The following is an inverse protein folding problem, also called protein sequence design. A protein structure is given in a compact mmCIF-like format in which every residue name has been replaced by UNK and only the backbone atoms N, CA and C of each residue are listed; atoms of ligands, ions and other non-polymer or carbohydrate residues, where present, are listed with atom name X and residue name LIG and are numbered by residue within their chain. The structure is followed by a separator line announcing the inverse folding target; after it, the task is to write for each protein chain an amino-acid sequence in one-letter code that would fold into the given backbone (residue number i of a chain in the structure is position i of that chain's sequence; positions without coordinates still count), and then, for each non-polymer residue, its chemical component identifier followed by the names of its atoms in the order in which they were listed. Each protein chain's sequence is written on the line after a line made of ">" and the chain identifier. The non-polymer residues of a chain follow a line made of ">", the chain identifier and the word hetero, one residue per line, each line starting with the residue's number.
data_IF_298778259325
#
_entry.id   IF_298778259325
#
_cell.length_a   1.000
_cell.length_b   1.000
_cell.length_c   1.000
_cell.angle_alpha   90.00
_cell.angle_beta   90.00
_cell.angle_gamma   90.00
#
_symmetry.space_group_name_H-M   'P 1'
#
loop_
_entity.id
_entity.type
_entity.pdbx_description
1 polymer ?
#
# COMPACT_ATOMS: atom_id res chain seq x y z
N UNK A 1 27.60 0.47 13.15
CA UNK A 1 25.88 0.11 12.50
C UNK A 1 25.92 0.21 11.45
N UNK A 2 25.03 -0.43 10.12
CA UNK A 2 25.30 -0.33 8.93
C UNK A 2 24.27 0.61 8.21
N UNK A 3 24.49 1.59 7.32
CA UNK A 3 24.26 2.10 6.61
C UNK A 3 23.87 2.30 5.61
N UNK A 4 22.38 2.21 5.74
CA UNK A 4 21.12 1.70 4.59
C UNK A 4 20.88 3.51 3.53
N UNK A 5 20.87 3.01 2.79
CA UNK A 5 19.94 4.26 2.02
C UNK A 5 18.60 3.61 1.60
N UNK A 6 17.16 4.38 1.74
CA UNK A 6 16.58 4.22 0.87
C UNK A 6 16.41 5.15 -0.01
N UNK A 7 15.80 4.48 -1.07
CA UNK A 7 15.43 5.63 -2.16
C UNK A 7 14.10 5.86 -2.75
N UNK A 8 13.43 7.33 -2.25
CA UNK A 8 11.44 6.83 -2.75
C UNK A 8 11.30 7.12 -4.28
N UNK A 9 10.19 7.40 -4.77
CA UNK A 9 10.12 7.63 -5.97
C UNK A 9 9.26 9.20 -5.90
N UNK A 10 10.04 9.77 -4.77
CA UNK A 10 9.53 11.35 -4.87
C UNK A 10 8.22 11.62 -4.45
N UNK A 11 6.85 11.06 -4.97
CA UNK A 11 5.50 11.22 -4.91
C UNK A 11 5.08 11.97 -3.74
N UNK A 12 5.35 11.03 -2.44
CA UNK A 12 4.76 11.35 -1.17
C UNK A 12 5.99 11.84 -0.29
N UNK A 13 6.25 12.41 0.72
CA UNK A 13 7.32 12.47 1.85
C UNK A 13 7.25 11.47 2.94
N UNK A 14 8.54 11.33 3.39
CA UNK A 14 8.65 10.40 4.57
C UNK A 14 9.25 11.30 5.45
N UNK A 15 8.17 11.43 6.62
CA UNK A 15 7.35 11.19 7.09
C UNK A 15 6.10 10.85 6.86
N UNK A 16 5.53 10.01 6.66
CA UNK A 16 4.16 9.52 5.73
C UNK A 16 2.78 10.69 5.74
N UNK A 17 3.06 12.02 6.62
CA UNK A 17 2.22 13.06 6.53
C UNK A 17 1.19 13.20 5.28
N UNK A 18 1.26 12.71 4.31
CA UNK A 18 0.30 12.94 3.16
C UNK A 18 -0.31 11.35 2.60
N UNK A 19 0.25 10.44 3.78
CA UNK A 19 -0.05 9.23 3.64
C UNK A 19 0.73 8.57 2.41
N UNK A 20 0.24 7.18 2.26
CA UNK A 20 0.91 6.34 1.13
C UNK A 20 1.69 5.15 1.92
N UNK A 21 1.76 3.96 0.83
CA UNK A 21 1.57 3.02 1.63
C UNK A 21 3.12 2.40 1.72
N UNK A 22 3.87 2.73 1.05
CA UNK A 22 5.10 2.58 1.07
C UNK A 22 6.19 3.59 1.76
N UNK A 23 5.86 4.85 2.20
CA UNK A 23 6.08 6.06 3.06
C UNK A 23 5.84 5.79 4.38
N UNK A 24 4.78 5.12 4.78
CA UNK A 24 4.01 4.43 5.91
C UNK A 24 4.79 3.44 6.75
N UNK A 25 5.30 2.64 5.74
CA UNK A 25 6.39 1.20 5.88
C UNK A 25 7.55 1.68 5.88
N UNK A 26 7.96 2.70 5.17
CA UNK A 26 9.92 3.52 5.55
C UNK A 26 9.29 4.10 7.15
N UNK A 27 8.10 4.91 7.58
CA UNK A 27 8.01 5.28 8.51
C UNK A 27 7.91 4.21 9.84
N UNK A 28 7.38 3.32 9.63
CA UNK A 28 7.26 2.44 10.69
C UNK A 28 8.68 1.90 11.11
N UNK A 29 9.35 1.61 9.97
CA UNK A 29 10.68 1.02 9.96
C UNK A 29 11.55 1.78 10.91
N UNK A 30 12.06 3.20 10.15
CA UNK A 30 12.67 4.45 10.57
C UNK A 30 12.20 4.48 12.34
N UNK A 31 11.28 4.41 12.65
CA UNK A 31 10.30 4.83 14.30
C UNK A 31 10.55 3.59 14.71
N UNK A 32 10.56 2.51 14.92
CA UNK A 32 11.41 1.47 15.07
C UNK A 32 12.30 1.18 15.53
N UNK A 33 13.54 1.70 14.43
CA UNK A 33 15.09 1.75 14.64
C UNK A 33 15.50 3.40 15.61
N UNK A 34 14.55 4.18 15.72
CA UNK A 34 14.95 5.31 16.60
C UNK A 34 14.66 4.38 18.15
N UNK A 35 13.63 3.72 18.30
CA UNK A 35 13.34 3.18 19.71
C UNK A 35 14.50 1.96 19.99
N UNK A 36 15.12 1.42 18.74
CA UNK A 36 16.21 -0.04 19.51
C UNK A 36 16.98 0.44 18.29
N UNK A 37 18.16 1.55 17.77
CA UNK A 37 19.03 1.47 17.02
C UNK A 37 19.62 0.10 17.08
N UNK A 38 19.89 0.07 15.11
CA UNK A 38 20.33 -1.01 14.89
C UNK A 38 21.28 -0.85 13.39
N UNK A 39 20.75 0.24 12.73
CA UNK A 39 21.06 0.98 11.53
C UNK A 39 21.27 2.43 11.46
N UNK A 40 22.27 3.11 10.46
CA UNK A 40 22.05 4.38 9.83
C UNK A 40 21.21 4.47 9.18
N UNK A 41 20.23 5.27 8.86
CA UNK A 41 19.20 5.30 7.69
C UNK A 41 19.75 6.86 7.19
N UNK A 42 19.24 6.50 5.69
CA UNK A 42 19.06 7.58 5.00
C UNK A 42 18.28 7.35 3.94
N UNK A 43 17.30 8.58 4.09
CA UNK A 43 16.07 8.57 3.04
C UNK A 43 15.93 9.73 2.13
N UNK A 44 16.36 9.55 1.00
CA UNK A 44 16.41 10.02 -0.17
C UNK A 44 14.83 10.59 -0.73
N UNK A 45 14.54 11.55 -0.78
CA UNK A 45 12.96 12.00 -1.41
C UNK A 45 12.74 13.29 -1.51
N UNK A 46 11.56 13.58 -2.14
CA UNK A 46 11.18 15.10 -2.70
C UNK A 46 11.13 16.00 -1.04
N UNK A 47 11.32 17.10 -1.80
CA UNK A 47 11.80 18.16 -0.66
C UNK A 47 10.05 18.42 -0.26
N UNK A 48 9.44 18.24 0.87
CA UNK A 48 8.22 18.97 1.78
C UNK A 48 8.96 19.52 2.47
N UNK A 49 8.47 21.02 2.29
CA UNK A 49 8.09 22.31 4.03
C UNK A 49 7.54 21.60 4.64
N UNK A 50 6.40 20.93 4.46
CA UNK A 50 5.34 20.14 5.94
C UNK A 50 6.25 19.32 7.02
N UNK A 51 7.15 18.51 6.02
CA UNK A 51 7.96 17.40 6.82
C UNK A 51 9.32 17.91 7.72
N UNK A 52 9.98 19.23 7.22
CA UNK A 52 11.44 19.05 7.89
C UNK A 52 11.60 19.41 9.04
N UNK A 53 9.80 19.87 9.90
CA UNK A 53 9.96 20.18 11.27
C UNK A 53 9.87 18.59 12.25
N UNK A 54 9.26 17.92 11.21
CA UNK A 54 9.71 16.31 12.14
C UNK A 54 11.17 15.59 11.81
N UNK A 55 11.72 16.03 11.19
CA UNK A 55 13.43 15.65 10.74
C UNK A 55 14.26 15.12 12.22
N UNK A 56 13.75 16.49 13.23
CA UNK A 56 14.55 17.24 14.44
C UNK A 56 13.94 15.73 15.37
N UNK A 57 13.13 14.79 15.01
CA UNK A 57 12.67 13.68 16.16
C UNK A 57 13.33 12.51 15.73
N UNK A 58 13.91 12.58 14.84
CA UNK A 58 15.12 11.33 14.42
C UNK A 58 16.72 11.76 14.74
N UNK A 59 17.20 10.51 15.38
CA UNK A 59 18.47 10.64 15.66
C UNK A 59 19.46 9.65 14.40
N UNK A 60 18.91 8.57 14.28
CA UNK A 60 19.67 7.87 13.36
C UNK A 60 18.92 7.52 11.84
N UNK A 61 18.36 8.40 12.05
CA UNK A 61 17.57 8.69 10.10
C UNK A 61 18.28 10.08 9.57
N UNK A 62 18.82 9.99 8.86
CA UNK A 62 19.05 11.61 7.68
C UNK A 62 18.04 11.80 6.92
N UNK A 63 17.43 12.63 6.29
CA UNK A 63 16.52 12.76 5.24
C UNK A 63 17.07 13.78 4.22
N UNK A 64 17.68 13.35 2.88
CA UNK A 64 18.24 13.81 1.70
C UNK A 64 17.16 14.47 1.02
N UNK A 65 16.42 16.18 1.09
CA UNK A 65 15.78 16.51 0.34
C UNK A 65 16.31 16.71 -0.94
N UNK A 66 15.40 16.34 -2.30
CA UNK A 66 15.68 16.67 -3.57
C UNK A 66 14.64 17.46 -4.14
N UNK A 67 14.78 18.47 -4.50
CA UNK A 67 13.82 19.71 -5.19
C UNK A 67 13.05 19.00 -6.17
N UNK A 68 11.97 18.39 -5.89
CA UNK A 68 10.79 18.64 -7.19
C UNK A 68 10.59 19.38 -7.82
N UNK A 69 10.56 19.46 -9.05
CA UNK A 69 10.32 20.35 -10.19
C UNK A 69 8.85 20.94 -10.12
N UNK A 70 9.08 22.36 -10.52
CA UNK A 70 7.27 23.25 -10.28
C UNK A 70 6.84 22.20 -11.47
N UNK A 71 5.44 22.50 -11.33
CA UNK A 71 4.66 21.73 -12.02
C UNK A 71 4.66 21.77 -13.70
N UNK A 72 4.92 22.89 -14.20
CA UNK A 72 5.00 23.56 -15.54
C UNK A 72 6.24 22.61 -16.25
N UNK A 73 7.70 22.32 -15.12
CA UNK A 73 8.65 22.05 -15.68
C UNK A 73 8.35 20.18 -16.39
N UNK A 74 7.66 19.80 -15.14
CA UNK A 74 7.18 18.35 -15.25
C UNK A 74 6.76 18.00 -15.91
N UNK A 75 5.48 19.23 -16.66
CA UNK A 75 4.86 18.61 -18.12
C UNK A 75 5.28 18.63 -19.30
N UNK A 76 6.57 19.25 -19.74
CA UNK A 76 7.03 19.68 -20.57
C UNK A 76 8.31 17.94 -20.21
N UNK A 77 8.48 17.60 -19.31
CA UNK A 77 9.18 16.50 -19.39
C UNK A 77 8.64 15.17 -19.51
N UNK A 78 7.42 15.08 -19.50
CA UNK A 78 6.66 13.94 -19.27
C UNK A 78 6.27 13.78 -20.77
N UNK A 79 5.84 14.97 -21.55
CA UNK A 79 5.81 14.92 -23.02
C UNK A 79 6.92 14.70 -23.66
N UNK A 80 7.97 14.86 -23.60
CA UNK A 80 9.43 14.68 -23.88
C UNK A 80 9.61 13.18 -24.13
N UNK A 81 9.21 12.92 -22.43
CA UNK A 81 9.08 11.10 -22.37
C UNK A 81 8.44 10.09 -23.46
N UNK A 82 6.87 10.78 -23.17
CA UNK A 82 6.11 10.36 -24.19
C UNK A 82 6.49 10.45 -25.56
N UNK A 83 6.89 11.50 -25.99
CA UNK A 83 7.69 11.50 -27.77
C UNK A 83 8.26 10.60 -27.65
N UNK A 84 9.58 10.05 -26.90
CA UNK A 84 10.50 9.60 -26.95
C UNK A 84 10.09 7.77 -27.20
N UNK A 85 9.34 7.59 -25.71
CA UNK A 85 9.17 6.05 -25.95
C UNK A 85 7.98 6.23 -27.24
N UNK A 86 7.49 6.62 -28.00
CA UNK A 86 6.56 6.74 -29.05
C UNK A 86 7.43 6.30 -30.21
N UNK A 87 8.53 7.02 -30.24
CA UNK A 87 9.20 6.85 -31.59
C UNK A 87 10.57 5.56 -31.39
N UNK A 88 10.78 5.66 -30.54
CA UNK A 88 12.11 4.28 -30.15
C UNK A 88 12.02 3.16 -29.17
N UNK A 89 10.23 3.09 -28.54
CA UNK A 89 9.80 1.74 -27.79
C UNK A 89 11.03 2.07 -26.29
N UNK A 90 11.96 3.16 -26.21
CA UNK A 90 12.51 3.20 -25.00
C UNK A 90 12.44 4.20 -23.85
N UNK A 91 12.00 3.63 -22.92
CA UNK A 91 11.48 4.65 -21.16
C UNK A 91 12.61 5.76 -21.25
N UNK A 92 12.78 6.83 -21.16
CA UNK A 92 13.89 7.28 -20.98
C UNK A 92 13.54 8.46 -19.19
N UNK A 93 12.59 7.37 -18.44
CA UNK A 93 12.82 8.07 -17.11
C UNK A 93 13.49 8.99 -16.25
N UNK A 94 14.46 8.66 -16.51
CA UNK A 94 15.95 9.24 -16.17
C UNK A 94 16.23 10.73 -16.35
N UNK A 95 15.38 11.00 -17.63
CA UNK A 95 15.29 12.88 -17.93
C UNK A 95 14.61 13.73 -17.26
N UNK A 96 13.73 12.75 -16.21
CA UNK A 96 12.85 13.54 -15.01
C UNK A 96 13.94 14.25 -14.31
N UNK A 97 13.23 15.34 -13.78
CA UNK A 97 14.51 16.24 -13.35
C UNK A 97 14.75 15.78 -11.41
N UNK A 98 13.82 15.16 -10.65
CA UNK A 98 13.51 14.32 -9.86
C UNK A 98 14.97 12.81 -10.15
N UNK A 99 14.51 11.99 -11.01
CA UNK A 99 15.23 11.04 -11.51
C UNK A 99 17.02 11.33 -11.73
N UNK A 100 16.60 12.32 -12.42
CA UNK A 100 18.72 12.68 -12.51
C UNK A 100 19.07 13.38 -10.89
N UNK A 101 18.70 13.98 -10.41
CA UNK A 101 18.85 14.63 -8.78
C UNK A 101 19.16 13.20 -8.22
N UNK A 102 18.11 12.10 -8.06
CA UNK A 102 18.49 10.80 -7.43
C UNK A 102 20.00 10.37 -7.99
N UNK A 103 19.58 10.16 -9.01
CA UNK A 103 20.99 9.40 -9.66
C UNK A 103 22.13 10.02 -9.53
N UNK A 104 22.81 11.56 -9.66
CA UNK A 104 23.61 12.41 -9.09
C UNK A 104 23.74 12.37 -7.81
N UNK A 105 22.87 12.25 -7.13
CA UNK A 105 23.31 11.78 -5.25
C UNK A 105 23.86 10.60 -5.34
N UNK A 106 23.29 9.59 -5.76
CA UNK A 106 23.30 8.47 -5.83
C UNK A 106 25.31 7.85 -6.45
N UNK A 107 25.63 8.72 -7.44
CA UNK A 107 27.02 8.54 -8.43
C UNK A 107 27.88 9.23 -7.44
N UNK A 108 27.37 10.44 -6.51
CA UNK A 108 28.25 11.12 -5.58
C UNK A 108 28.57 10.29 -4.37
N UNK A 109 27.46 9.62 -3.45
CA UNK A 109 27.67 9.44 -2.09
C UNK A 109 27.28 7.92 -1.89
N UNK A 110 27.04 7.38 -2.88
CA UNK A 110 26.87 5.62 -3.11
C UNK A 110 27.85 4.91 -1.86
N UNK A 111 29.06 5.31 -2.03
CA UNK A 111 30.27 4.49 -1.38
C UNK A 111 29.81 4.61 -0.01
N UNK A 112 29.14 5.69 0.59
CA UNK A 112 28.88 5.93 1.93
C UNK A 112 27.84 4.82 2.95
N UNK A 113 27.04 4.32 1.39
CA UNK A 113 26.59 2.80 2.33
C UNK A 113 26.69 1.64 2.19
N UNK A 114 26.08 0.70 2.80
CA UNK A 114 26.58 -0.23 2.92
C UNK A 114 25.21 -1.25 1.92
N UNK A 115 24.15 -0.67 1.55
CA UNK A 115 22.78 -1.00 1.16
C UNK A 115 22.49 0.12 0.66
N UNK A 116 21.39 0.25 -0.64
CA UNK A 116 20.84 0.85 -1.38
C UNK A 116 19.70 0.48 -1.98
N UNK A 117 18.88 0.82 -1.02
CA UNK A 117 17.14 -0.01 -1.45
C UNK A 117 16.27 1.05 -2.01
N UNK A 118 15.78 0.76 -3.17
CA UNK A 118 14.99 1.26 -4.17
C UNK A 118 13.49 0.87 -3.41
N UNK A 119 12.81 2.03 -3.17
CA UNK A 119 11.58 2.35 -2.46
C UNK A 119 10.60 2.45 -3.69
N UNK A 120 10.20 1.91 -4.75
CA UNK A 120 9.06 2.03 -5.86
C UNK A 120 9.60 3.07 -6.54
N UNK A 121 10.80 3.25 -6.83
CA UNK A 121 11.90 4.63 -7.76
C UNK A 121 12.06 4.05 -8.79
N UNK A 122 12.00 4.88 -9.93
CA UNK A 122 12.71 4.40 -10.78
C UNK A 122 13.68 3.50 -11.11
N UNK A 123 13.70 2.63 -11.82
CA UNK A 123 15.02 1.28 -11.67
C UNK A 123 15.89 2.27 -12.58
N UNK A 124 16.05 2.55 -13.67
CA UNK A 124 16.81 3.38 -14.50
C UNK A 124 17.48 4.68 -14.00
N UNK A 125 17.55 4.67 -12.59
CA UNK A 125 17.94 5.68 -11.69
C UNK A 125 19.45 4.74 -11.17
N UNK A 126 18.91 3.52 -10.77
CA UNK A 126 20.05 3.18 -10.09
C UNK A 126 20.71 1.93 -11.11
N UNK A 127 20.83 2.20 -12.71
CA UNK A 127 22.14 1.45 -13.73
C UNK A 127 23.45 2.09 -13.65
N UNK A 128 23.39 3.37 -13.44
CA UNK A 128 25.05 4.04 -13.37
C UNK A 128 25.65 3.96 -11.84
N UNK A 129 24.85 4.50 -10.38
CA UNK A 129 25.56 3.71 -9.40
C UNK A 129 25.82 2.51 -9.21
N UNK A 130 24.88 1.57 -9.87
CA UNK A 130 25.46 0.20 -9.58
C UNK A 130 26.63 -0.14 -10.34
N UNK A 131 26.44 -0.04 -11.66
CA UNK A 131 28.46 -0.15 -12.26
C UNK A 131 28.99 0.63 -11.32
N UNK A 132 29.04 1.70 -10.73
CA UNK A 132 30.20 2.26 -10.34
C UNK A 132 30.47 1.55 -9.21
N UNK A 133 29.13 0.56 -8.01
CA UNK A 133 30.00 0.12 -6.91
C UNK A 133 29.47 -1.06 -6.74
N UNK A 134 29.17 -1.45 -8.13
CA UNK A 134 28.91 -3.08 -7.44
C UNK A 134 27.29 -3.14 -7.33
N UNK A 135 26.42 -4.29 -8.20
CA UNK A 135 25.39 -4.55 -7.85
C UNK A 135 24.81 -4.98 -6.52
N UNK A 136 25.83 -5.27 -5.83
CA UNK A 136 25.33 -6.35 -4.33
C UNK A 136 24.88 -5.45 -3.31
N UNK A 137 25.44 -4.16 -3.59
CA UNK A 137 24.96 -2.94 -2.89
C UNK A 137 23.83 -2.30 -3.18
N UNK A 138 22.62 -3.05 -4.51
CA UNK A 138 21.53 -2.14 -4.69
C UNK A 138 20.58 -3.36 -4.69
N UNK A 139 19.77 -2.72 -3.74
CA UNK A 139 18.21 -3.78 -3.49
C UNK A 139 17.23 -3.25 -3.97
N UNK A 140 16.66 -3.95 -4.87
CA UNK A 140 15.12 -3.46 -4.96
C UNK A 140 13.89 -4.37 -4.24
N UNK A 141 12.76 -3.31 -3.58
CA UNK A 141 11.98 -3.91 -2.87
C UNK A 141 11.03 -3.44 -3.72
N UNK A 142 10.03 -4.55 -3.61
CA UNK A 142 8.99 -4.28 -4.61
C UNK A 142 7.67 -4.73 -3.91
N UNK A 143 7.18 -3.85 -4.90
CA UNK A 143 5.61 -3.19 -3.43
C UNK A 143 4.44 -3.47 -5.04
N UNK A 144 4.81 -3.88 -6.16
CA UNK A 144 3.81 -3.83 -6.88
C UNK A 144 3.44 -5.45 -7.41
N UNK A 145 2.40 -5.99 -8.46
CA UNK A 145 2.70 -7.05 -9.00
C UNK A 145 3.76 -6.91 -10.23
N UNK A 146 4.87 -7.06 -10.34
CA UNK A 146 6.37 -7.00 -11.32
C UNK A 146 6.98 -8.59 -11.50
N UNK A 147 6.91 -8.69 -13.11
CA UNK A 147 7.67 -10.01 -13.79
C UNK A 147 9.28 -9.23 -13.52
N UNK A 148 10.59 -9.83 -13.44
CA UNK A 148 11.80 -9.94 -13.68
C UNK A 148 11.97 -9.27 -15.28
N UNK A 149 12.99 -8.74 -14.97
CA UNK A 149 13.32 -8.60 -16.61
C UNK A 149 15.24 -8.17 -16.64
N UNK A 150 15.82 -8.43 -17.50
CA UNK A 150 17.50 -8.68 -17.85
C UNK A 150 17.85 -7.15 -17.49
N UNK A 151 17.56 -6.27 -17.47
CA UNK A 151 17.33 -4.56 -16.94
C UNK A 151 17.75 -4.70 -15.68
N UNK A 152 16.55 -4.94 -14.41
CA UNK A 152 16.29 -5.29 -13.37
C UNK A 152 17.66 -6.41 -12.68
N UNK A 153 17.50 -7.41 -13.26
CA UNK A 153 18.47 -8.60 -12.65
C UNK A 153 20.51 -7.79 -13.09
N UNK A 154 20.82 -7.00 -13.94
CA UNK A 154 22.05 -6.19 -14.02
C UNK A 154 21.69 -5.36 -13.43
N UNK A 155 21.09 -4.78 -12.54
CA UNK A 155 20.98 -3.53 -11.81
C UNK A 155 21.21 -3.44 -10.59
N UNK A 156 20.56 -4.70 -9.89
CA UNK A 156 20.35 -4.92 -8.49
C UNK A 156 20.34 -6.76 -8.23
N UNK A 157 21.57 -6.54 -7.22
CA UNK A 157 22.10 -7.76 -6.91
C UNK A 157 21.51 -8.86 -5.76
N UNK A 158 20.24 -8.17 -5.27
CA UNK A 158 19.32 -8.14 -4.37
C UNK A 158 17.89 -8.07 -4.48
N UNK A 159 16.83 -8.69 -4.09
CA UNK A 159 15.20 -8.10 -4.55
C UNK A 159 15.12 -8.72 -3.32
N UNK A 160 13.91 -7.61 -2.47
CA UNK A 160 13.21 -7.81 -1.26
C UNK A 160 11.83 -7.74 -1.86
N UNK A 161 10.95 -8.91 -1.77
CA UNK A 161 9.08 -8.89 -2.16
C UNK A 161 8.07 -8.67 -0.71
N UNK A 162 7.45 -7.96 -0.79
CA UNK A 162 6.52 -8.25 0.17
C UNK A 162 5.32 -9.31 0.16
N UNK A 163 5.70 -10.62 -0.47
CA UNK A 163 4.81 -11.40 0.01
C UNK A 163 5.41 -12.61 -0.99
N UNK A 164 4.42 -13.84 -0.80
CA UNK A 164 5.26 -15.09 -1.28
C UNK A 164 4.53 -15.38 -2.84
N UNK A 165 3.54 -14.43 -3.03
CA UNK A 165 3.13 -14.29 -4.04
C UNK A 165 3.54 -13.89 -5.03
N UNK A 166 4.13 -12.04 -5.00
CA UNK A 166 5.36 -11.61 -5.56
C UNK A 166 6.35 -12.36 -5.95
N UNK A 167 6.98 -12.84 -5.01
CA UNK A 167 8.45 -13.90 -4.84
C UNK A 167 7.70 -14.75 -5.84
N UNK A 168 6.78 -15.56 -6.10
CA UNK A 168 6.46 -16.99 -7.13
C UNK A 168 6.41 -15.87 -8.56
N UNK A 169 5.59 -15.33 -8.63
CA UNK A 169 5.88 -13.98 -9.97
C UNK A 169 7.04 -14.09 -10.66
N UNK A 170 7.52 -13.03 -9.52
CA UNK A 170 9.11 -12.58 -9.60
C UNK A 170 9.97 -13.60 -10.39
N UNK A 171 10.17 -14.79 -9.63
CA UNK A 171 11.13 -15.47 -10.18
C UNK A 171 10.69 -16.50 -11.03
N UNK A 172 9.30 -16.47 -11.87
CA UNK A 172 8.58 -17.24 -12.95
C UNK A 172 9.02 -16.64 -13.98
N UNK A 173 9.85 -15.42 -14.25
CA UNK A 173 10.60 -14.83 -15.05
C UNK A 173 11.99 -14.43 -15.45
N UNK A 174 12.76 -14.89 -13.80
CA UNK A 174 13.78 -14.85 -13.53
C UNK A 174 14.85 -15.47 -14.64
N UNK A 175 16.01 -14.85 -15.44
CA UNK A 175 17.01 -15.52 -15.94
C UNK A 175 18.24 -16.22 -15.43
N UNK A 176 18.63 -15.17 -14.16
CA UNK A 176 19.62 -15.10 -12.82
C UNK A 176 18.78 -16.03 -11.85
N UNK A 177 19.43 -17.17 -12.07
CA UNK A 177 19.09 -18.16 -10.74
C UNK A 177 19.73 -17.85 -9.55
N UNK A 178 20.73 -17.42 -9.73
CA UNK A 178 21.86 -17.40 -8.17
C UNK A 178 20.96 -15.50 -7.63
N UNK A 179 20.15 -14.88 -7.89
CA UNK A 179 19.77 -13.94 -7.41
C UNK A 179 19.19 -14.01 -6.10
N UNK A 180 19.53 -13.19 -5.20
CA UNK A 180 18.83 -13.38 -3.98
C UNK A 180 17.57 -12.90 -3.81
N UNK A 181 16.45 -13.24 -3.44
CA UNK A 181 15.03 -12.98 -3.15
C UNK A 181 14.72 -13.06 -1.75
N UNK A 182 14.64 -12.68 -0.93
CA UNK A 182 14.00 -12.14 0.09
C UNK A 182 12.42 -11.84 0.73
N UNK A 183 11.76 -12.64 1.21
CA UNK A 183 10.32 -11.57 1.75
C UNK A 183 10.45 -11.32 2.99
N UNK A 184 9.91 -9.88 2.98
CA UNK A 184 9.96 -8.55 4.34
C UNK A 184 7.98 -8.25 3.79
N UNK A 185 7.39 -8.73 4.51
CA UNK A 185 6.21 -8.64 4.56
C UNK A 185 5.46 -7.22 5.29
N UNK A 186 4.97 -6.60 4.81
CA UNK A 186 4.60 -5.17 5.12
C UNK A 186 3.77 -5.35 6.67
N UNK A 187 3.91 -4.39 7.23
CA UNK A 187 3.60 -3.96 8.66
C UNK A 187 2.45 -3.17 9.02
N UNK A 188 1.98 -3.24 9.96
CA UNK A 188 1.04 -1.88 10.87
C UNK A 188 0.81 -1.99 12.21
N UNK A 189 0.66 -0.89 12.66
CA UNK A 189 0.79 -0.14 13.72
C UNK A 189 -0.69 -0.58 14.42
N UNK A 190 -0.75 -2.02 15.07
CA UNK A 190 -2.14 -2.25 15.82
C UNK A 190 -2.40 -1.55 16.27
N UNK A 191 -1.59 -0.74 17.38
CA UNK A 191 -2.41 -0.05 18.65
C UNK A 191 -3.27 1.21 17.89
N UNK A 192 -3.13 1.09 16.50
CA UNK A 192 -4.19 2.39 15.94
C UNK A 192 -5.18 1.81 15.65
N UNK A 193 -5.92 0.44 15.14
CA UNK A 193 -7.23 -0.50 15.24
C UNK A 193 -7.35 -1.10 15.72
N UNK A 194 -6.54 -1.33 16.96
CA UNK A 194 -7.46 -2.52 18.15
C UNK A 194 -8.19 -1.32 19.19
N UNK A 195 -8.04 0.02 18.93
CA UNK A 195 -8.51 1.00 19.96
C UNK A 195 -10.61 0.92 19.59
N UNK A 196 -11.06 0.53 20.83
CA UNK A 196 -12.83 0.50 20.62
C UNK A 196 -13.37 1.82 20.46
N UNK A 197 -14.18 1.88 19.91
CA UNK A 197 -15.04 3.21 20.14
C UNK A 197 -16.26 3.22 20.94
N UNK A 198 -16.86 3.79 22.21
CA UNK A 198 -18.10 3.48 22.64
C UNK A 198 -19.17 3.22 21.68
N UNK A 199 -20.64 3.00 21.83
CA UNK A 199 -21.61 2.86 21.37
C UNK A 199 -22.35 4.29 20.61
N UNK A 200 -21.95 5.21 21.41
CA UNK A 200 -23.01 6.60 21.30
C UNK A 200 -21.68 7.12 20.19
N UNK A 201 -20.11 6.68 19.79
CA UNK A 201 -19.30 7.22 18.71
C UNK A 201 -19.66 5.87 17.78
N UNK A 202 -20.13 4.99 17.46
CA UNK A 202 -20.52 4.29 16.52
C UNK A 202 -22.02 5.26 16.14
N UNK A 203 -22.83 5.21 16.75
CA UNK A 203 -24.24 6.04 15.99
C UNK A 203 -24.06 7.44 15.70
N UNK A 204 -22.83 8.12 16.46
CA UNK A 204 -22.48 9.16 15.61
C UNK A 204 -22.25 9.61 14.41
N UNK A 205 -21.17 8.17 14.15
CA UNK A 205 -20.60 8.13 12.98
C UNK A 205 -21.85 7.61 11.81
N UNK A 206 -22.14 6.46 12.04
CA UNK A 206 -23.12 6.28 11.60
C UNK A 206 -24.80 7.03 10.82
N UNK A 207 -25.07 7.69 12.04
CA UNK A 207 -25.99 9.20 11.47
C UNK A 207 -25.75 10.03 10.93
N UNK A 208 -24.09 10.85 10.99
CA UNK A 208 -23.78 11.53 10.34
C UNK A 208 -23.14 10.94 8.68
N UNK A 209 -23.66 9.81 8.24
CA UNK A 209 -22.97 8.61 7.26
C UNK A 209 -24.92 8.68 6.78
N UNK A 210 -26.21 9.06 7.46
CA UNK A 210 -27.38 8.79 7.51
C UNK A 210 -27.88 7.15 7.42
N UNK A 211 -27.04 6.58 8.29
CA UNK A 211 -27.28 5.06 8.63
C UNK A 211 -27.65 5.28 10.10
N UNK A 212 -28.68 4.19 10.13
CA UNK A 212 -29.09 3.66 11.23
C UNK A 212 -28.50 2.43 12.37
N UNK A 213 -28.49 2.54 13.56
CA UNK A 213 -28.08 1.65 13.93
C UNK A 213 -28.30 0.19 14.09
N UNK A 214 -29.43 -0.13 13.12
CA UNK A 214 -29.77 -1.67 12.69
C UNK A 214 -29.97 -1.72 11.37
N UNK A 215 -28.72 -0.74 11.01
CA UNK A 215 -28.16 -1.39 9.20
C UNK A 215 -26.93 -2.18 9.54
N UNK A 216 -27.44 -2.73 8.54
CA UNK A 216 -25.89 -3.51 8.34
C UNK A 216 -24.96 -3.13 7.14
N UNK A 217 -24.10 -2.44 7.76
CA UNK A 217 -23.13 -1.79 7.66
C UNK A 217 -21.42 -2.13 7.10
N UNK A 218 -21.63 -1.95 5.38
CA UNK A 218 -20.22 -2.53 4.68
C UNK A 218 -19.57 -1.57 4.66
N UNK A 219 -17.96 -1.88 4.62
CA UNK A 219 -16.85 -0.65 4.44
C UNK A 219 -16.08 -1.36 3.48
N UNK A 220 -15.79 0.13 2.70
CA UNK A 220 -14.33 -0.41 1.51
C UNK A 220 -13.61 0.54 2.16
N UNK A 221 -12.49 0.36 1.95
CA UNK A 221 -11.09 1.49 2.20
C UNK A 221 -10.32 1.29 1.33
N UNK A 222 -9.60 2.38 0.65
CA UNK A 222 -9.01 2.49 -0.43
C UNK A 222 -9.10 3.42 -1.53
N UNK A 223 -8.25 3.11 -2.74
CA UNK A 223 -8.46 4.08 -3.57
C UNK A 223 -9.34 4.00 -4.49
N UNK A 224 -9.91 5.04 -5.16
CA UNK A 224 -11.55 4.78 -5.93
C UNK A 224 -11.09 4.69 -7.04
N UNK A 225 -10.49 3.65 -7.83
CA UNK A 225 -9.75 2.70 -9.40
C UNK A 225 -10.45 2.08 -9.69
N UNK A 226 -10.61 1.63 -11.16
CA UNK A 226 -11.01 0.48 -11.65
C UNK A 226 -10.81 -1.02 -11.19
N UNK A 227 -9.49 -0.89 -10.77
CA UNK A 227 -9.07 -2.92 -10.58
C UNK A 227 -9.24 -2.83 -9.62
N UNK A 228 -9.72 -1.50 -8.19
CA UNK A 228 -10.15 -2.22 -6.94
C UNK A 228 -11.81 -2.61 -6.70
N UNK A 229 -12.46 -2.66 -7.58
CA UNK A 229 -13.61 -2.93 -8.37
C UNK A 229 -15.23 -2.25 -7.31
N UNK A 230 -14.86 -1.22 -6.92
CA UNK A 230 -15.80 -0.02 -6.14
C UNK A 230 -17.21 0.18 -7.18
N UNK A 231 -16.73 -0.24 -8.30
CA UNK A 231 -18.14 -0.14 -8.93
C UNK A 231 -18.83 -1.43 -8.74
N UNK A 232 -18.38 -3.10 -8.80
CA UNK A 232 -18.79 -4.03 -8.41
C UNK A 232 -19.32 -4.00 -7.35
N UNK A 233 -18.83 -3.73 -6.27
CA UNK A 233 -19.15 -3.90 -4.55
C UNK A 233 -20.40 -2.87 -4.59
N UNK A 234 -20.51 -1.63 -5.23
CA UNK A 234 -21.82 -0.95 -5.29
C UNK A 234 -22.75 -1.49 -6.10
N UNK A 235 -22.89 -2.01 -7.27
CA UNK A 235 -23.58 -2.70 -7.92
C UNK A 235 -24.53 -4.12 -6.98
N UNK A 236 -23.17 -4.49 -6.71
CA UNK A 236 -23.58 -6.16 -5.39
C UNK A 236 -24.70 -5.57 -4.08
N UNK A 237 -24.37 -4.30 -3.52
CA UNK A 237 -24.88 -4.20 -2.70
C UNK A 237 -26.64 -3.61 -3.32
N UNK A 238 -27.15 -2.63 -4.24
CA UNK A 238 -27.87 -2.27 -4.55
C UNK A 238 -28.46 -3.27 -5.56
N UNK A 239 -28.47 -4.44 -5.73
CA UNK A 239 -28.93 -5.73 -6.30
C UNK A 239 -29.68 -6.42 -5.13
N UNK A 240 -29.04 -6.02 -3.81
CA UNK A 240 -29.80 -7.25 -2.74
C UNK A 240 -31.27 -5.99 -2.40
N UNK A 241 -32.31 -6.83 -2.48
CA UNK A 241 -33.74 -6.09 -2.25
C UNK A 241 -33.98 -6.29 -0.20
N UNK A 242 -32.71 -5.66 0.11
CA UNK A 242 -33.08 -5.25 1.30
C UNK A 242 -32.07 -3.40 1.98
N UNK A 243 -32.93 -3.02 1.89
CA UNK A 243 -32.78 -1.41 2.15
C UNK A 243 -32.06 -0.83 3.51
N UNK A 244 -32.08 -2.19 4.29
CA UNK A 244 -31.04 -2.15 5.70
C UNK A 244 -29.66 -2.42 5.27
N UNK A 245 -29.00 -2.84 4.15
CA UNK A 245 -27.73 -3.32 3.73
C UNK A 245 -27.26 -2.14 3.21
N UNK A 246 -26.24 -1.58 4.03
CA UNK A 246 -25.51 0.06 3.50
C UNK A 246 -23.97 -0.22 3.23
N UNK A 247 -23.55 0.88 2.42
CA UNK A 247 -22.08 0.98 2.24
C UNK A 247 -21.50 1.93 2.32
N UNK A 248 -20.19 2.14 3.18
CA UNK A 248 -19.86 3.11 3.44
C UNK A 248 -17.83 2.81 2.26
N UNK A 249 -18.26 3.99 1.50
CA UNK A 249 -16.52 3.91 0.98
C UNK A 249 -15.96 5.06 1.28
N UNK A 250 -14.61 4.15 1.77
CA UNK A 250 -13.87 5.38 2.06
C UNK A 250 -12.21 4.92 1.64
N UNK A 251 -12.28 6.74 1.06
CA UNK A 251 -10.92 7.21 0.17
C UNK A 251 -11.24 8.43 -1.02
N UNK A 252 -10.34 8.28 -1.57
CA UNK A 252 -10.39 8.90 -3.19
C UNK A 252 -9.70 8.69 -4.12
N UNK A 253 -9.29 9.25 -5.73
CA UNK A 253 -8.39 8.34 -6.14
C UNK A 253 -7.00 8.81 -6.26
N UNK A 254 -7.44 10.05 -5.25
CA UNK A 254 -5.84 10.72 -5.42
C UNK A 254 -5.17 11.06 -3.70
N UNK A 255 -4.09 11.54 -3.34
CA UNK A 255 -3.88 12.20 -2.26
C UNK A 255 -4.13 13.55 -2.14
N UNK A 256 -5.23 14.08 -1.76
CA UNK A 256 -5.73 15.47 -1.75
C UNK A 256 -5.87 16.51 -2.61
N UNK A 257 -6.31 16.37 -3.75
CA UNK A 257 -7.03 17.94 -4.73
C UNK A 257 -6.42 17.28 -5.97
N UNK A 258 -6.73 15.91 -6.22
CA UNK A 258 -6.81 15.92 -7.88
C UNK A 258 -7.82 16.29 -8.37
N UNK A 259 -8.17 16.37 -9.75
CA UNK A 259 -9.27 16.39 -10.15
C UNK A 259 -9.98 14.60 -10.20
N UNK A 260 -11.67 14.81 -10.66
CA UNK A 260 -11.74 13.54 -9.76
C UNK A 260 -11.89 12.71 -11.25
N UNK A 261 -11.50 11.72 -11.78
CA UNK A 261 -10.98 10.67 -13.02
C UNK A 261 -12.89 10.24 -13.59
N UNK A 262 -12.49 10.20 -14.59
CA UNK A 262 -14.34 10.02 -15.44
C UNK A 262 -14.66 8.30 -14.76
N UNK A 263 -13.69 7.53 -14.04
CA UNK A 263 -14.24 6.37 -13.20
C UNK A 263 -14.70 6.65 -11.82
N UNK A 264 -14.45 7.67 -11.24
CA UNK A 264 -14.97 7.93 -9.90
C UNK A 264 -15.76 8.75 -10.12
N UNK A 265 -16.40 9.79 -11.32
CA UNK A 265 -17.44 10.60 -11.52
C UNK A 265 -18.71 9.82 -11.61
N UNK A 266 -18.27 8.00 -12.65
CA UNK A 266 -19.25 7.45 -12.80
C UNK A 266 -20.08 7.05 -11.01
N UNK A 267 -18.43 5.93 -10.84
CA UNK A 267 -19.48 5.45 -9.78
C UNK A 267 -19.86 6.59 -8.60
N UNK A 268 -19.49 8.02 -8.33
CA UNK A 268 -20.03 8.82 -7.26
C UNK A 268 -21.57 9.40 -7.94
N UNK A 269 -21.96 9.25 -9.25
CA UNK A 269 -23.19 9.59 -9.79
C UNK A 269 -24.21 8.17 -9.46
N UNK A 270 -23.70 6.80 -9.38
CA UNK A 270 -24.60 5.86 -8.94
C UNK A 270 -24.87 6.15 -7.58
N UNK A 271 -24.17 6.52 -6.57
CA UNK A 271 -24.42 6.75 -5.37
C UNK A 271 -25.33 7.41 -4.99
N UNK A 272 -24.97 8.88 -5.87
CA UNK A 272 -26.30 10.00 -6.03
C UNK A 272 -27.31 9.82 -5.97
N UNK A 273 -27.76 8.49 -6.72
CA UNK A 273 -28.90 8.24 -7.16
C UNK A 273 -29.51 6.97 -5.89
N UNK A 274 -28.65 6.76 -5.04
CA UNK A 274 -28.43 5.64 -4.23
C UNK A 274 -28.00 6.35 -2.76
N UNK A 275 -28.40 7.63 -2.48
CA UNK A 275 -28.03 8.16 -0.78
C UNK A 275 -28.13 7.78 0.51
N UNK A 276 -29.66 6.88 0.33
CA UNK A 276 -29.77 6.03 1.40
C UNK A 276 -29.02 4.93 1.68
N UNK A 277 -28.53 4.35 0.58
CA UNK A 277 -27.55 3.12 0.36
C UNK A 277 -26.14 3.18 1.08
N UNK A 278 -25.43 3.86 -0.23
CA UNK A 278 -24.43 4.73 -0.84
C UNK A 278 -23.98 6.01 -0.36
N UNK A 279 -23.00 5.51 0.81
CA UNK A 279 -22.06 7.32 0.85
C UNK A 279 -20.63 6.69 0.42
N UNK A 280 -20.04 8.05 -0.08
CA UNK A 280 -18.55 8.43 -0.40
C UNK A 280 -18.61 9.15 1.03
N UNK A 281 -17.53 8.93 2.01
CA UNK A 281 -16.57 9.58 3.21
C UNK A 281 -15.09 10.17 2.72
N UNK A 282 -15.08 10.51 1.24
CA UNK A 282 -13.83 10.98 0.67
C UNK A 282 -12.40 10.56 1.65
N UNK A 283 -11.67 11.39 1.46
CA UNK A 283 -10.01 10.68 2.42
C UNK A 283 -10.44 11.11 3.85
N UNK A 284 -10.56 9.81 4.54
CA UNK A 284 -9.97 10.23 6.27
C UNK A 284 -8.79 9.86 6.49
N UNK A 285 -8.16 10.35 7.35
CA UNK A 285 -7.14 10.71 8.15
C UNK A 285 -7.11 8.97 9.22
N UNK A 286 -5.78 8.73 9.07
CA UNK A 286 -5.14 7.48 9.17
C UNK A 286 -5.51 7.14 10.86
N UNK A 287 -5.02 8.23 11.72
CA UNK A 287 -5.39 8.52 13.22
C UNK A 287 -6.97 8.02 13.31
N UNK A 288 -8.28 8.83 12.36
CA UNK A 288 -9.63 8.74 12.98
C UNK A 288 -10.00 7.12 12.21
N UNK A 289 -9.20 6.70 10.84
CA UNK A 289 -9.67 5.40 10.15
C UNK A 289 -10.53 4.18 11.15
N UNK A 290 -9.63 4.23 12.18
CA UNK A 290 -10.14 2.89 13.00
C UNK A 290 -11.61 2.88 13.59
N UNK A 291 -12.04 4.70 13.63
CA UNK A 291 -13.46 4.83 13.71
C UNK A 291 -14.50 4.52 13.26
N UNK A 292 -14.07 4.72 11.77
CA UNK A 292 -14.94 4.07 10.69
C UNK A 292 -15.06 2.71 10.51
N UNK A 293 -14.09 2.09 10.40
CA UNK A 293 -13.65 0.21 10.53
C UNK A 293 -14.99 -0.08 11.28
N UNK A 294 -14.34 0.24 13.06
CA UNK A 294 -15.53 -0.77 13.88
C UNK A 294 -16.96 0.13 14.47
N UNK A 295 -17.43 1.13 12.54
CA UNK A 295 -18.79 1.93 12.77
C UNK A 295 -19.61 0.43 11.48
N UNK A 296 -18.62 -0.37 11.03
CA UNK A 296 -18.64 -1.28 10.36
C UNK A 296 -19.38 -2.56 10.59
N UNK A 297 -19.52 -3.50 10.08
CA UNK A 297 -20.34 -4.83 10.09
C UNK A 297 -19.42 -5.91 9.88
N UNK A 298 -19.13 -5.42 8.47
CA UNK A 298 -18.49 -6.43 7.97
C UNK A 298 -16.96 -5.26 6.73
N UNK A 299 -16.22 -5.61 5.95
CA UNK A 299 -15.44 -5.10 5.02
C UNK A 299 -15.05 -5.80 3.63
N UNK A 300 -15.32 -5.08 2.47
CA UNK A 300 -15.09 -5.97 1.28
C UNK A 300 -14.01 -5.24 0.68
N UNK A 301 -12.94 -6.17 0.18
CA UNK A 301 -11.93 -5.51 -1.03
C UNK A 301 -11.97 -6.64 -1.99
N UNK A 302 -12.50 -6.06 -2.89
CA UNK A 302 -13.26 -6.87 -4.41
C UNK A 302 -12.18 -6.64 -5.67
N UNK A 303 -11.11 -6.81 -5.33
CA UNK A 303 -10.07 -6.33 -6.51
C UNK A 303 -10.09 -6.90 -7.58
N UNK A 304 -10.21 -6.86 -8.38
CA UNK A 304 -10.21 -7.34 -9.99
C UNK A 304 -8.56 -7.49 -10.10
N UNK A 305 -7.53 -6.71 -9.91
CA UNK A 305 -5.98 -6.46 -10.33
C UNK A 305 -5.55 -7.98 -9.04
N UNK A 306 -3.99 -8.21 -9.50
CA UNK A 306 -3.67 -8.97 -8.40
C UNK A 306 -3.25 -8.29 -7.19
N UNK A 307 -3.18 -7.92 -6.16
CA UNK A 307 -2.64 -7.66 -5.25
C UNK A 307 -1.47 -8.04 -4.27
N UNK A 308 -0.32 -7.07 -4.24
CA UNK A 308 1.03 -7.79 -4.39
C UNK A 308 1.12 -7.95 -2.37
N UNK A 309 0.23 -7.16 -1.67
CA UNK A 309 -0.07 -6.98 -0.43
C UNK A 309 -0.89 -5.83 0.06
N UNK A 310 -1.91 -6.05 0.83
CA UNK A 310 -2.78 -5.07 0.79
C UNK A 310 -3.02 -4.76 2.27
N UNK A 311 -2.64 -3.31 2.81
CA UNK A 311 -2.53 -2.90 4.12
C UNK A 311 -3.99 -2.83 4.80
N UNK A 312 -4.67 -2.22 3.59
CA UNK A 312 -6.82 -2.18 4.22
C UNK A 312 -6.73 -3.84 4.72
N UNK A 313 -6.72 -4.56 4.07
CA UNK A 313 -6.78 -6.25 5.37
C UNK A 313 -6.23 -6.48 6.19
N UNK A 314 -5.23 -6.13 6.33
CA UNK A 314 -4.23 -6.08 7.56
C UNK A 314 -5.19 -5.32 8.73
N UNK A 315 -5.69 -3.64 8.56
CA UNK A 315 -6.28 -2.78 8.81
C UNK A 315 -7.45 -3.68 9.14
N UNK A 316 -8.42 -3.94 8.78
CA UNK A 316 -9.29 -5.24 9.12
C UNK A 316 -9.77 -5.62 10.22
N UNK A 317 -8.29 -6.65 9.63
CA UNK A 317 -7.92 -7.66 10.72
C UNK A 317 -7.90 -7.29 12.04
N UNK A 318 -7.03 -6.08 11.91
CA UNK A 318 -6.85 -5.43 13.50
C UNK A 318 -7.69 -4.76 14.18
N UNK A 319 -8.99 -4.34 13.17
CA UNK A 319 -9.84 -4.33 13.94
C UNK A 319 -10.92 -4.80 14.32
N UNK A 320 -11.11 -6.30 14.20
CA UNK A 320 -11.91 -7.48 14.28
C UNK A 320 -12.86 -7.37 13.41
N UNK A 321 -12.89 -6.81 12.16
CA UNK A 321 -13.65 -6.91 11.43
C UNK A 321 -13.90 -7.90 10.27
N UNK A 322 -14.91 -8.72 9.87
CA UNK A 322 -15.16 -9.68 9.24
C UNK A 322 -14.50 -9.44 7.88
N UNK A 323 -13.94 -9.80 6.70
CA UNK A 323 -13.87 -9.26 5.54
C UNK A 323 -14.47 -10.56 4.44
N UNK A 324 -15.04 -9.96 3.27
CA UNK A 324 -14.90 -10.60 2.23
C UNK A 324 -13.89 -9.82 1.35
N UNK A 325 -13.26 -10.67 0.36
CA UNK A 325 -12.03 -10.27 -0.19
C UNK A 325 -12.13 -11.20 -1.55
N UNK A 326 -12.04 -10.71 -2.59
CA UNK A 326 -11.23 -11.67 -3.85
C UNK A 326 -9.70 -12.67 -3.46
N UNK A 327 -10.11 -13.64 -4.43
CA UNK A 327 -8.65 -14.56 -4.53
C UNK A 327 -8.07 -13.80 -5.17
N UNK A 328 -7.18 -12.86 -4.79
CA UNK A 328 -6.28 -11.97 -5.81
C UNK A 328 -4.69 -11.72 -5.25
N UNK A 329 -3.94 -12.47 -6.10
CA UNK A 329 -2.45 -12.26 -5.62
C UNK A 329 -2.18 -12.59 -3.97
N UNK A 330 -1.78 -11.64 -2.95
CA UNK A 330 -1.66 -11.67 -1.76
C UNK A 330 -2.48 -11.58 -0.49
N UNK A 331 -3.99 -11.15 -1.03
CA UNK A 331 -4.57 -10.80 -0.43
C UNK A 331 -4.96 -12.80 0.40
N UNK A 332 -4.81 -13.81 -0.26
CA UNK A 332 -5.03 -15.21 0.17
C UNK A 332 -3.83 -15.29 1.30
N UNK A 333 -2.94 -14.62 1.36
CA UNK A 333 -1.68 -14.71 2.23
C UNK A 333 -2.11 -13.84 3.44
N UNK A 334 -2.68 -12.96 3.63
CA UNK A 334 -3.01 -11.98 4.40
C UNK A 334 -4.31 -12.30 5.41
N UNK A 335 -5.06 -12.62 4.52
CA UNK A 335 -6.47 -13.63 5.02
C UNK A 335 -6.38 -14.62 5.31
N UNK A 336 -7.22 -15.75 5.92
CA UNK A 336 -7.52 -16.93 5.71
C UNK A 336 -8.82 -17.18 5.98
N UNK A 337 -9.01 -18.49 5.42
CA UNK A 337 -10.85 -19.10 5.60
C UNK A 337 -11.71 -18.86 6.98
N UNK A 338 -10.56 -18.59 7.67
CA UNK A 338 -11.09 -18.09 9.07
C UNK A 338 -11.17 -16.57 9.74
N UNK A 339 -10.93 -16.12 8.48
CA UNK A 339 -10.82 -14.60 9.03
C UNK A 339 -11.45 -13.78 7.82
N UNK A 340 -11.79 -14.61 6.75
CA UNK A 340 -11.97 -13.82 5.23
C UNK A 340 -12.78 -14.87 4.23
N UNK A 341 -13.90 -14.42 4.08
CA UNK A 341 -14.75 -14.82 3.21
C UNK A 341 -14.32 -14.97 1.35
N UNK A 342 -13.14 -15.77 1.22
CA UNK A 342 -13.00 -15.22 0.00
C UNK A 342 -13.75 -15.73 -1.26
N UNK A 343 -13.86 -15.07 -2.10
CA UNK A 343 -14.82 -15.07 -3.65
C UNK A 343 -13.77 -14.88 -4.87
N UNK A 344 -13.92 -15.74 -5.71
CA UNK A 344 -13.56 -15.90 -7.38
C UNK A 344 -13.83 -14.55 -7.79
N UNK A 345 -13.18 -13.71 -8.64
CA UNK A 345 -13.39 -12.56 -9.51
C UNK A 345 -13.34 -13.07 -10.86
N UNK A 346 -13.36 -14.14 -11.34
CA UNK A 346 -13.21 -14.53 -12.49
C UNK A 346 -14.38 -14.47 -13.41
N UNK A 347 -15.63 -14.64 -12.73
CA UNK A 347 -17.18 -14.74 -13.47
C UNK A 347 -18.03 -13.51 -13.24
N UNK A 348 -19.17 -13.88 -12.61
CA UNK A 348 -19.85 -13.15 -12.34
C UNK A 348 -19.36 -12.27 -10.65
N UNK A 349 -18.40 -11.39 -11.14
CA UNK A 349 -18.25 -10.62 -9.69
C UNK A 349 -19.21 -10.06 -8.71
N UNK A 350 -20.23 -9.44 -9.34
CA UNK A 350 -21.11 -8.68 -8.79
C UNK A 350 -21.94 -9.54 -7.52
N UNK A 351 -22.36 -10.55 -8.25
CA UNK A 351 -23.74 -11.78 -8.19
C UNK A 351 -22.42 -12.65 -6.66
N UNK A 352 -21.33 -12.72 -7.23
CA UNK A 352 -20.63 -13.35 -5.68
C UNK A 352 -19.74 -12.84 -4.53
N UNK A 353 -20.15 -11.46 -4.79
CA UNK A 353 -19.81 -10.18 -3.77
C UNK A 353 -21.29 -10.03 -2.96
N UNK A 354 -22.53 -10.21 -4.15
CA UNK A 354 -23.66 -10.17 -3.60
C UNK A 354 -24.15 -11.69 -2.60
N UNK A 355 -23.86 -12.55 -2.96
CA UNK A 355 -23.81 -14.00 -2.33
C UNK A 355 -22.88 -13.75 -1.03
N UNK A 356 -21.63 -13.23 -1.03
CA UNK A 356 -21.16 -13.38 0.46
C UNK A 356 -21.70 -12.34 1.07
N UNK A 357 -22.09 -11.20 0.68
CA UNK A 357 -22.95 -10.33 1.84
C UNK A 357 -23.86 -11.31 2.49
N UNK A 358 -25.05 -11.29 1.61
CA UNK A 358 -26.19 -12.29 2.15
C UNK A 358 -25.76 -13.61 2.85
N UNK A 359 -24.88 -14.06 2.75
CA UNK A 359 -24.27 -15.33 3.62
C UNK A 359 -24.02 -15.00 4.87
N UNK A 360 -22.77 -14.11 5.18
CA UNK A 360 -22.40 -13.16 6.26
C UNK A 360 -23.73 -12.38 7.08
N UNK A 361 -24.63 -11.77 6.33
CA UNK A 361 -25.85 -11.12 7.15
C UNK A 361 -26.81 -11.96 7.92
N UNK A 362 -26.76 -13.23 7.15
CA UNK A 362 -27.65 -14.45 7.99
C UNK A 362 -27.06 -14.96 9.05
N UNK A 363 -25.80 -14.87 9.10
CA UNK A 363 -25.42 -15.78 10.10
C UNK A 363 -24.24 -14.91 11.27
N UNK A 364 -25.12 -14.02 12.22
CA UNK A 364 -24.43 -13.36 13.00
C UNK A 364 -23.41 -14.39 14.10
N UNK A 365 -23.55 -15.81 14.16
CA UNK A 365 -22.26 -16.20 14.56
C UNK A 365 -20.79 -16.56 14.24
N UNK A 366 -21.02 -16.59 12.65
CA UNK A 366 -19.88 -16.73 11.69
C UNK A 366 -19.01 -15.53 11.71
N UNK A 367 -19.70 -14.26 11.79
CA UNK A 367 -19.41 -13.07 11.68
C UNK A 367 -18.64 -13.01 13.67
N UNK A 368 -19.06 -13.11 14.57
CA UNK A 368 -18.81 -13.09 15.88
C UNK A 368 -17.13 -14.32 15.87
N UNK A 369 -17.24 -15.30 15.13
CA UNK A 369 -16.02 -16.05 14.94
C UNK A 369 -14.66 -15.78 14.28
N UNK A 370 -15.36 -14.86 13.13
CA UNK A 370 -14.54 -14.52 12.39
C UNK A 370 -13.82 -12.72 12.43
N UNK A 371 -14.88 -12.70 13.24
CA UNK A 371 -13.82 -11.06 14.71
C UNK A 371 -12.95 -11.63 15.08
N UNK A 372 -13.04 -12.77 16.06
CA UNK A 372 -11.96 -12.87 16.71
C UNK A 372 -10.58 -13.51 15.94
N UNK A 373 -10.99 -14.32 15.47
CA UNK A 373 -9.68 -14.90 14.86
C UNK A 373 -9.29 -13.70 13.72
N UNK A 374 -9.99 -12.30 13.24
CA UNK A 374 -8.99 -11.53 12.76
C UNK A 374 -8.36 -11.00 13.54
N UNK A 375 -8.72 -10.61 14.88
CA UNK A 375 -7.43 -9.95 15.51
C UNK A 375 -6.26 -10.71 16.57
N UNK A 376 -6.59 -12.08 15.88
CA UNK A 376 -5.55 -13.07 16.59
C UNK A 376 -4.83 -13.17 15.45
N UNK A 377 -5.41 -13.39 14.30
CA UNK A 377 -4.71 -12.97 13.06
C UNK A 377 -3.17 -12.07 12.56
N UNK A 378 -4.20 -10.53 13.30
CA UNK A 378 -3.73 -9.37 13.10
C UNK A 378 -2.11 -9.43 13.65
N UNK A 379 -2.15 -10.32 14.70
CA UNK A 379 -0.65 -10.32 15.29
C UNK A 379 0.75 -10.49 14.87
N UNK A 380 0.06 -11.18 13.62
CA UNK A 380 1.41 -11.85 13.17
C UNK A 380 2.15 -10.55 11.67
N UNK A 381 1.39 -9.25 11.68
CA UNK A 381 1.38 -8.27 11.26
C UNK A 381 1.64 -6.94 12.01
N UNK A 382 2.07 -6.89 12.82
CA UNK A 382 2.51 -5.91 14.29
C UNK A 382 3.85 -5.13 14.07
N UNK A 383 4.05 -4.35 13.95
CA UNK A 383 5.02 -3.45 14.16
C UNK A 383 6.03 -3.52 14.64
N UNK A 384 6.00 -4.53 15.59
CA UNK A 384 7.44 -4.57 16.82
C UNK A 384 8.05 -5.62 16.32
N UNK A 385 7.85 -6.64 15.25
CA UNK A 385 8.26 -7.63 14.25
C UNK A 385 9.25 -7.13 13.18
N UNK A 386 8.96 -5.84 12.71
CA UNK A 386 9.13 -5.21 11.57
C UNK A 386 10.72 -5.12 11.35
N UNK A 387 11.37 -4.39 12.59
CA UNK A 387 12.90 -4.14 12.30
C UNK A 387 13.53 -5.34 12.51
N UNK A 388 12.94 -6.17 12.88
CA UNK A 388 13.94 -7.25 13.37
C UNK A 388 14.11 -8.50 12.20
N UNK A 389 12.39 -8.40 11.73
CA UNK A 389 12.78 -9.21 10.11
C UNK A 389 13.74 -7.69 8.83
N UNK A 390 13.41 -6.82 9.17
CA UNK A 390 14.58 -6.42 8.25
C UNK A 390 16.11 -6.48 8.52
N UNK A 391 16.19 -6.70 10.14
CA UNK A 391 17.85 -7.07 10.17
C UNK A 391 17.99 -8.12 9.38
N UNK A 392 17.15 -9.32 9.61
CA UNK A 392 17.55 -10.79 9.14
C UNK A 392 17.35 -10.75 7.84
N UNK A 393 16.48 -10.08 7.23
CA UNK A 393 17.05 -9.95 5.28
C UNK A 393 18.17 -9.25 5.06
N UNK A 394 18.76 -8.09 5.99
CA UNK A 394 19.82 -7.29 5.64
C UNK A 394 20.74 -8.09 6.17
N UNK A 395 20.60 -9.37 6.88
CA UNK A 395 21.72 -9.99 7.42
C UNK A 395 22.42 -11.45 6.46
N UNK A 396 20.99 -11.56 5.37
CA UNK A 396 21.20 -12.78 4.63
C UNK A 396 21.58 -12.43 2.97
N UNK A 397 21.69 -10.62 2.85
CA UNK A 397 21.85 -10.39 2.14
C UNK A 397 24.05 -10.27 1.87
N UNK A 398 24.26 -10.64 3.28
CA UNK A 398 25.71 -10.06 3.32
C UNK A 398 26.76 -11.61 3.36
N UNK A 399 25.48 -12.69 3.49
CA UNK A 399 26.04 -14.08 3.67
C UNK A 399 26.22 -14.52 2.47
N UNK A 400 26.10 -14.30 1.30
CA UNK A 400 25.81 -14.85 -0.21
C UNK A 400 26.90 -14.05 -0.88
N UNK A 401 27.88 -13.78 -0.13
CA UNK A 401 29.57 -13.00 -0.48
C UNK A 401 30.40 -14.39 -0.48
#
# INVERSE_FOLDING_TARGET
>A
MRKICFVTCGALPVPAIKGGAIEQLIELLINENERTPKFEFTVVECCDSKVEQEFKKYKYTHFVQLKHPKSRENKLWWKLRGGVRKLTGNDISIILPFNRRVRNFLCNNGADFDYIISEGCEIGVFSKPSKMYGTDKFVNHIHCETFSTPFQENTFGHIIVVGDFIKKQFMSSMTKKDMSISVLKNRIDLSKFAKNIHLKEKTEIRRNLGFSLDDFVIIYCGRIIEVKGVKELIEAVLSIDNPKIKVMIVGSSDFKGAQMTDYQSSVCNMAVQHKDRVVFTGYIDNMNLYRYHKSADIAVVPSICEEAFNIAILEFLASGIPTIATRSGGLVEEGTSATTLFIDKEHDLVNSIRKAIMELYNNPSKLSVMSKRSVERSRLFDKNMYLNEFENVINQLGQNE
#
